data_IF_502792649942
#
_entry.id   IF_502792649942
#
_cell.length_a   1.000
_cell.length_b   1.000
_cell.length_c   1.000
_cell.angle_alpha   90.00
_cell.angle_beta   90.00
_cell.angle_gamma   90.00
#
_symmetry.space_group_name_H-M   'P 1'
#
loop_
_entity.id
_entity.type
_entity.pdbx_description
1 polymer ?
#
# COMPACT_ATOMS: atom_id res chain seq x y z
N UNK A 1 -17.77 24.55 -15.92
CA UNK A 1 -17.49 24.00 -17.22
C UNK A 1 -16.38 23.15 -16.58
N UNK A 2 -15.99 21.63 -16.79
CA UNK A 2 -15.06 20.66 -16.65
C UNK A 2 -13.78 21.32 -16.96
N UNK A 3 -13.67 21.94 -18.30
CA UNK A 3 -12.43 22.56 -18.26
C UNK A 3 -11.98 23.87 -17.37
N UNK A 4 -12.57 24.02 -16.06
CA UNK A 4 -12.37 25.29 -15.84
C UNK A 4 -11.83 24.90 -13.88
N UNK A 5 -11.98 23.61 -13.57
CA UNK A 5 -11.81 23.25 -12.23
C UNK A 5 -10.35 22.53 -12.31
N UNK A 6 -9.53 22.93 -10.92
CA UNK A 6 -8.15 23.39 -10.82
C UNK A 6 -7.94 22.04 -11.01
N UNK A 7 -8.66 20.91 -10.40
CA UNK A 7 -8.58 19.31 -9.87
C UNK A 7 -8.57 18.73 -11.38
N UNK A 8 -8.88 18.66 -12.40
CA UNK A 8 -8.58 18.22 -13.86
C UNK A 8 -7.57 18.35 -14.63
N UNK A 9 -6.74 16.83 -14.45
CA UNK A 9 -5.69 16.70 -15.22
C UNK A 9 -5.80 16.64 -16.76
N UNK A 10 -5.52 16.81 -17.80
CA UNK A 10 -6.09 16.02 -19.19
C UNK A 10 -4.72 15.04 -18.94
N UNK A 11 -5.74 14.02 -19.10
CA UNK A 11 -4.79 12.62 -19.27
C UNK A 11 -5.02 11.95 -21.28
N UNK A 12 -3.68 12.67 -21.91
CA UNK A 12 -3.55 12.00 -23.18
C UNK A 12 -4.30 10.54 -23.49
N UNK A 13 -5.25 10.15 -23.57
CA UNK A 13 -5.82 8.74 -24.11
C UNK A 13 -4.76 8.51 -25.73
N UNK A 14 -3.97 7.75 -25.62
CA UNK A 14 -3.67 7.04 -26.85
C UNK A 14 -4.94 5.66 -27.58
N UNK A 15 -5.52 6.33 -28.55
CA UNK A 15 -6.01 5.27 -29.43
C UNK A 15 -5.67 4.17 -29.92
N UNK A 16 -5.80 2.84 -29.44
CA UNK A 16 -4.74 1.92 -29.95
C UNK A 16 -5.11 1.02 -31.02
N UNK A 17 -6.76 1.49 -31.86
CA UNK A 17 -7.21 0.31 -32.53
C UNK A 17 -6.82 1.28 -34.03
N UNK A 18 -6.60 2.08 -33.97
CA UNK A 18 -5.80 2.56 -35.29
C UNK A 18 -7.21 3.81 -35.99
N UNK A 19 -7.85 3.84 -35.47
CA UNK A 19 -9.47 4.96 -35.40
C UNK A 19 -8.79 6.27 -35.47
N UNK A 20 -8.93 6.70 -36.83
CA UNK A 20 -9.12 8.71 -36.41
C UNK A 20 -9.92 8.68 -36.48
N UNK A 21 -10.98 10.27 -35.29
CA UNK A 21 -11.62 10.84 -34.73
C UNK A 21 -11.64 11.98 -35.94
N UNK A 22 -11.36 12.03 -37.23
CA UNK A 22 -11.90 12.44 -38.52
C UNK A 22 -13.59 12.41 -38.30
N UNK A 23 -14.68 13.69 -38.34
CA UNK A 23 -15.51 13.92 -38.64
C UNK A 23 -16.42 13.28 -39.48
N UNK A 24 -15.84 12.66 -40.31
CA UNK A 24 -16.15 11.89 -41.06
C UNK A 24 -16.07 10.23 -41.23
N UNK A 25 -15.42 9.92 -40.58
CA UNK A 25 -15.40 8.36 -40.70
C UNK A 25 -15.73 7.94 -39.45
N UNK A 26 -17.34 7.19 -39.79
CA UNK A 26 -17.55 6.05 -38.58
C UNK A 26 -17.20 5.13 -38.51
N UNK A 27 -16.54 4.26 -37.11
CA UNK A 27 -16.27 2.74 -37.34
C UNK A 27 -16.94 1.98 -38.05
N UNK A 28 -16.77 0.91 -38.50
CA UNK A 28 -17.58 -0.26 -39.16
C UNK A 28 -18.87 -0.85 -38.28
N UNK A 29 -20.09 -0.65 -38.44
CA UNK A 29 -20.67 -1.16 -37.86
C UNK A 29 -20.21 -2.44 -37.12
N UNK A 30 -20.06 -2.79 -36.02
CA UNK A 30 -19.72 -3.90 -34.95
C UNK A 30 -18.67 -4.33 -34.31
N UNK A 31 -18.01 -3.25 -34.65
CA UNK A 31 -16.26 -2.44 -34.27
C UNK A 31 -16.04 -1.79 -32.83
N UNK A 32 -15.13 -2.74 -32.01
CA UNK A 32 -15.22 -1.66 -30.62
C UNK A 32 -14.14 -0.81 -30.80
N UNK A 33 -14.19 0.49 -29.87
CA UNK A 33 -13.13 1.58 -29.69
C UNK A 33 -12.43 0.75 -28.21
N UNK A 34 -11.08 0.96 -28.30
CA UNK A 34 -10.43 0.92 -26.82
C UNK A 34 -9.60 1.86 -26.71
N UNK A 35 -9.44 2.66 -25.12
CA UNK A 35 -8.70 3.14 -25.16
C UNK A 35 -7.33 2.73 -23.97
N UNK A 36 -6.38 2.52 -24.29
CA UNK A 36 -5.57 2.54 -23.12
C UNK A 36 -4.76 2.97 -22.17
N UNK A 37 -5.53 2.81 -21.13
CA UNK A 37 -5.26 3.57 -19.67
C UNK A 37 -3.82 3.32 -19.05
N UNK A 38 -2.92 2.82 -19.58
CA UNK A 38 -1.52 2.68 -18.63
C UNK A 38 -0.81 3.93 -18.12
N UNK A 39 -0.95 4.11 -17.06
CA UNK A 39 -0.09 5.03 -16.41
C UNK A 39 -0.22 4.18 -15.13
N UNK A 40 1.19 5.35 -14.36
CA UNK A 40 0.88 4.85 -12.65
C UNK A 40 -0.22 5.30 -11.32
N UNK A 41 -0.05 4.50 -10.39
CA UNK A 41 -1.21 5.24 -9.88
C UNK A 41 -1.53 6.94 -9.33
N UNK A 42 -0.19 7.16 -9.61
CA UNK A 42 0.30 8.98 -8.84
C UNK A 42 -0.69 9.73 -9.99
N UNK A 43 -0.64 9.28 -11.24
CA UNK A 43 -1.25 9.97 -12.51
C UNK A 43 -2.62 9.92 -12.58
N UNK A 44 -3.46 9.27 -11.95
CA UNK A 44 -4.38 8.65 -11.90
C UNK A 44 -5.63 9.79 -10.81
N UNK A 45 -5.70 11.25 -11.03
CA UNK A 45 -6.23 11.70 -10.01
C UNK A 45 -7.68 12.38 -9.79
N UNK A 46 -8.15 11.81 -11.02
CA UNK A 46 -9.47 12.03 -11.52
C UNK A 46 -10.37 10.98 -11.16
N UNK A 47 -11.55 11.32 -10.63
CA UNK A 47 -13.14 10.12 -10.76
C UNK A 47 -14.21 10.33 -11.72
N UNK A 48 -13.50 10.61 -12.72
CA UNK A 48 -14.40 10.50 -14.07
C UNK A 48 -13.18 10.55 -15.75
N UNK A 49 -14.25 10.39 -16.26
CA UNK A 49 -13.93 9.93 -17.65
C UNK A 49 -15.24 11.12 -18.26
N UNK A 50 -15.08 12.25 -19.01
CA UNK A 50 -15.97 12.78 -19.64
C UNK A 50 -16.01 12.64 -21.45
N UNK A 51 -16.92 11.96 -21.83
CA UNK A 51 -17.04 11.87 -23.16
C UNK A 51 -17.79 13.50 -24.08
N UNK A 52 -16.77 14.55 -24.02
CA UNK A 52 -17.55 15.73 -24.44
C UNK A 52 -18.00 15.64 -25.50
N UNK A 53 -19.53 16.20 -25.65
CA UNK A 53 -20.09 16.34 -27.05
C UNK A 53 -19.94 17.95 -27.42
N UNK A 54 -19.97 18.68 -28.55
CA UNK A 54 -20.35 19.48 -29.11
C UNK A 54 -21.52 20.34 -28.87
N UNK A 55 -22.26 21.39 -28.40
CA UNK A 55 -23.52 21.93 -28.13
C UNK A 55 -23.63 21.76 -29.65
N UNK A 56 -25.04 21.16 -29.39
CA UNK A 56 -25.93 20.80 -31.03
C UNK A 56 -26.43 21.80 -31.12
N UNK A 57 -27.07 23.43 -30.22
CA UNK A 57 -27.84 24.23 -31.04
C UNK A 57 -26.78 24.97 -31.96
N UNK A 58 -25.47 25.21 -32.14
CA UNK A 58 -24.50 25.78 -33.20
C UNK A 58 -24.37 25.18 -34.48
N UNK A 59 -25.35 24.35 -34.67
CA UNK A 59 -25.09 23.38 -36.05
C UNK A 59 -26.13 23.71 -37.12
N UNK A 60 -25.79 24.54 -37.79
CA UNK A 60 -26.49 25.80 -39.16
C UNK A 60 -26.33 24.83 -39.90
N UNK A 61 -25.92 22.89 -40.09
CA UNK A 61 -25.56 22.63 -41.09
C UNK A 61 -26.20 20.78 -40.62
N UNK A 62 -27.17 20.75 -39.53
CA UNK A 62 -28.18 19.35 -39.75
C UNK A 62 -27.01 18.28 -39.16
N UNK A 63 -25.68 18.47 -39.32
CA UNK A 63 -24.39 17.75 -38.77
C UNK A 63 -24.37 17.21 -36.90
N UNK A 64 -25.48 16.50 -36.38
CA UNK A 64 -24.72 16.09 -34.87
C UNK A 64 -23.72 15.45 -34.74
N UNK A 65 -22.55 16.11 -33.69
CA UNK A 65 -21.74 15.45 -33.50
C UNK A 65 -21.63 15.36 -31.98
N UNK A 66 -22.67 14.16 -31.82
CA UNK A 66 -22.66 13.52 -30.72
C UNK A 66 -22.07 12.24 -30.42
N UNK A 67 -21.17 11.60 -29.79
CA UNK A 67 -21.02 10.30 -29.92
C UNK A 67 -21.95 9.57 -28.72
N UNK A 68 -22.90 8.78 -29.10
CA UNK A 68 -24.10 7.87 -28.35
C UNK A 68 -23.03 6.78 -27.80
N UNK A 69 -23.24 6.54 -26.85
CA UNK A 69 -22.52 5.67 -25.89
C UNK A 69 -23.76 4.21 -25.05
N UNK A 70 -23.63 3.55 -25.77
CA UNK A 70 -25.22 2.06 -25.90
C UNK A 70 -24.67 1.40 -24.51
N UNK A 71 -23.43 1.03 -24.31
CA UNK A 71 -23.14 0.05 -23.20
C UNK A 71 -21.41 0.91 -23.09
N UNK A 72 -21.04 1.07 -21.98
CA UNK A 72 -19.82 1.05 -20.97
C UNK A 72 -19.37 -0.12 -20.35
N UNK A 73 -18.42 -0.77 -20.50
CA UNK A 73 -17.87 -1.60 -19.58
C UNK A 73 -16.11 -1.65 -18.77
N UNK A 74 -15.81 -1.00 -18.12
CA UNK A 74 -14.90 -1.02 -17.79
C UNK A 74 -14.35 -2.54 -16.37
N UNK A 75 -13.17 -2.98 -17.16
CA UNK A 75 -12.78 -4.13 -16.43
C UNK A 75 -11.46 -3.49 -15.90
N UNK A 76 -11.23 -3.58 -14.47
CA UNK A 76 -9.70 -3.52 -13.92
C UNK A 76 -9.34 -5.01 -13.05
N UNK A 77 -8.18 -5.27 -12.96
CA UNK A 77 -6.98 -6.42 -11.86
C UNK A 77 -7.13 -5.00 -11.04
N UNK A 78 -7.37 -5.20 -9.72
CA UNK A 78 -7.08 -4.84 -8.09
C UNK A 78 -5.18 -4.96 -8.38
N UNK A 79 -4.75 -4.39 -8.73
CA UNK A 79 -3.10 -4.65 -8.12
C UNK A 79 -3.29 -4.08 -6.78
N UNK A 80 -3.35 -4.95 -5.81
CA UNK A 80 -2.70 -4.99 -4.24
C UNK A 80 -1.26 -4.26 -4.55
N UNK A 81 -1.35 -2.68 -4.12
CA UNK A 81 -0.36 -2.65 -3.69
C UNK A 81 0.46 -3.71 -2.85
N UNK A 82 1.50 -4.46 -3.34
CA UNK A 82 2.30 -4.80 -2.41
C UNK A 82 1.93 -4.92 -0.86
N UNK A 83 2.02 -5.87 -0.42
CA UNK A 83 1.57 -5.75 1.60
C UNK A 83 3.12 -5.39 2.14
N UNK A 84 3.45 -3.76 2.44
CA UNK A 84 4.24 -3.39 2.84
C UNK A 84 5.21 -4.67 3.52
N UNK A 85 6.25 -4.99 3.14
CA UNK A 85 7.18 -6.19 3.84
C UNK A 85 6.58 -7.34 3.48
N UNK A 86 5.90 -7.93 2.22
CA UNK A 86 5.77 -8.87 1.93
C UNK A 86 6.54 -9.02 0.21
N UNK A 87 8.40 -9.10 0.72
CA UNK A 87 9.13 -9.63 -0.07
C UNK A 87 9.24 -10.22 -1.08
N UNK A 88 8.24 -11.54 -1.19
CA UNK A 88 8.26 -12.62 -1.62
C UNK A 88 7.14 -12.43 -2.97
N UNK A 89 6.33 -11.56 -2.53
CA UNK A 89 5.24 -11.30 -3.41
C UNK A 89 3.99 -12.49 -3.35
N UNK A 90 4.17 -13.06 -2.09
CA UNK A 90 2.85 -14.13 -2.10
C UNK A 90 1.83 -13.74 -1.50
N UNK A 91 1.80 -12.36 -1.09
CA UNK A 91 0.24 -11.91 -0.60
C UNK A 91 0.24 -12.27 1.08
N UNK A 92 1.06 -12.27 1.62
CA UNK A 92 1.19 -12.49 3.08
C UNK A 92 2.79 -12.23 3.88
N UNK A 93 2.24 -11.90 5.08
CA UNK A 93 3.45 -11.04 6.05
C UNK A 93 3.84 -12.88 7.11
N UNK A 94 4.94 -13.41 6.37
CA UNK A 94 5.21 -14.69 7.00
C UNK A 94 6.98 -14.74 7.26
N UNK A 95 7.09 -15.60 7.60
CA UNK A 95 8.50 -16.15 7.97
C UNK A 95 9.35 -16.12 6.57
N UNK A 96 9.41 -16.21 5.62
CA UNK A 96 9.74 -16.18 4.16
C UNK A 96 9.57 -15.15 4.02
N UNK A 97 9.42 -14.28 4.38
CA UNK A 97 9.88 -12.67 4.32
C UNK A 97 11.21 -12.47 5.12
N UNK A 98 10.78 -12.58 6.19
CA UNK A 98 12.03 -12.77 7.25
C UNK A 98 13.30 -12.95 6.82
N UNK A 99 13.33 -14.49 6.10
CA UNK A 99 13.98 -14.58 5.49
C UNK A 99 14.87 -14.58 4.38
N UNK A 100 14.29 -13.71 3.79
CA UNK A 100 14.55 -12.78 2.47
C UNK A 100 15.33 -11.50 3.31
N UNK A 101 14.24 -10.89 4.45
CA UNK A 101 15.18 -9.72 4.90
C UNK A 101 16.70 -9.82 6.13
N UNK A 102 16.79 -10.98 6.50
CA UNK A 102 18.05 -11.49 6.89
C UNK A 102 19.27 -11.49 6.00
N UNK A 103 18.58 -12.17 4.49
CA UNK A 103 19.56 -12.23 3.29
C UNK A 103 20.02 -10.59 3.01
N UNK A 104 18.83 -9.92 2.72
CA UNK A 104 18.56 -8.59 2.44
C UNK A 104 19.91 -7.99 3.36
N UNK A 105 19.91 -8.15 4.79
CA UNK A 105 20.22 -7.52 5.15
C UNK A 105 22.21 -7.73 5.54
N UNK A 106 22.63 -9.00 5.33
CA UNK A 106 23.64 -9.67 5.24
C UNK A 106 24.71 -8.78 4.18
N UNK A 107 23.58 -9.12 3.20
CA UNK A 107 23.95 -8.53 1.63
C UNK A 107 24.12 -6.92 1.58
N UNK A 108 23.50 -6.08 2.27
CA UNK A 108 23.57 -4.69 1.77
C UNK A 108 22.64 -4.42 0.82
N UNK A 109 21.41 -4.99 0.79
CA UNK A 109 20.67 -4.57 -0.29
C UNK A 109 19.32 -3.92 0.54
N UNK A 110 19.63 -2.42 -0.08
CA UNK A 110 18.83 -1.32 0.24
C UNK A 110 17.35 -1.22 -0.35
N UNK A 111 16.67 -2.31 -1.13
CA UNK A 111 15.53 -2.69 -1.70
C UNK A 111 14.38 -3.34 -0.53
N UNK A 112 15.38 -3.23 0.75
CA UNK A 112 14.64 -4.29 1.65
C UNK A 112 14.16 -2.95 2.83
N UNK A 113 14.85 -1.92 3.09
CA UNK A 113 14.90 -0.99 3.72
C UNK A 113 13.20 -0.25 3.89
N UNK A 114 12.85 -0.58 4.95
CA UNK A 114 11.25 -0.33 5.38
C UNK A 114 11.22 0.95 6.04
N UNK A 115 12.86 1.50 6.71
CA UNK A 115 13.10 2.66 7.55
C UNK A 115 13.15 4.10 6.76
N UNK A 116 13.11 3.85 5.87
CA UNK A 116 13.41 4.96 4.43
C UNK A 116 14.97 5.47 5.11
N UNK A 117 15.83 4.99 5.84
CA UNK A 117 16.85 5.49 6.21
C UNK A 117 18.56 5.01 4.97
N UNK A 118 17.99 4.43 4.02
CA UNK A 118 18.89 3.73 3.04
C UNK A 118 20.25 2.67 4.07
N UNK A 119 19.36 2.05 4.42
CA UNK A 119 20.22 0.62 4.92
C UNK A 119 18.80 -0.48 5.24
N UNK A 120 19.73 -1.44 4.91
CA UNK A 120 18.99 -2.70 5.58
C UNK A 120 19.34 -3.47 6.74
N UNK A 121 18.77 -2.99 7.54
CA UNK A 121 19.41 -3.39 8.81
C UNK A 121 18.26 -4.11 9.97
N UNK A 122 18.95 -4.17 11.47
CA UNK A 122 17.60 -4.10 12.46
C UNK A 122 16.63 -3.77 12.96
N UNK A 123 16.74 -2.20 12.77
CA UNK A 123 15.36 -1.51 12.32
C UNK A 123 14.28 -1.86 11.69
N UNK A 124 15.08 -2.41 10.45
CA UNK A 124 13.87 -2.37 9.65
C UNK A 124 12.52 -4.04 9.93
N UNK A 125 14.00 -4.95 10.38
CA UNK A 125 13.44 -6.02 11.13
C UNK A 125 12.55 -5.80 12.33
N UNK A 126 12.90 -4.97 13.00
CA UNK A 126 12.25 -4.46 14.64
C UNK A 126 10.85 -3.92 13.51
N UNK A 127 10.46 -2.85 12.43
CA UNK A 127 9.67 -2.49 11.87
C UNK A 127 8.93 -3.43 11.05
N UNK A 128 9.11 -4.37 10.62
CA UNK A 128 8.33 -5.71 9.93
C UNK A 128 7.94 -6.32 10.78
N UNK A 129 8.34 -6.54 12.16
CA UNK A 129 7.40 -7.38 13.19
C UNK A 129 6.92 -6.81 13.81
N UNK A 130 6.88 -5.63 14.38
CA UNK A 130 6.12 -4.81 15.17
C UNK A 130 5.09 -4.19 14.44
N UNK A 131 5.41 -3.42 13.75
CA UNK A 131 4.60 -2.42 12.91
C UNK A 131 3.58 -3.08 11.94
N UNK A 132 4.27 -4.02 11.00
CA UNK A 132 3.39 -4.31 9.81
C UNK A 132 2.98 -6.05 9.93
N UNK A 133 3.77 -6.56 10.75
CA UNK A 133 2.85 -8.26 11.12
C UNK A 133 2.48 -8.20 13.03
N UNK A 134 2.57 -7.08 13.75
CA UNK A 134 1.69 -7.06 15.19
C UNK A 134 2.64 -8.23 15.69
N UNK A 135 3.59 -8.29 15.71
CA UNK A 135 3.90 -9.53 16.62
C UNK A 135 5.67 -8.87 17.47
N UNK A 136 6.32 -9.98 18.04
CA UNK A 136 7.25 -9.67 19.15
C UNK A 136 8.49 -10.23 18.67
N UNK A 137 9.73 -9.71 18.62
CA UNK A 137 10.74 -10.34 17.92
C UNK A 137 11.01 -11.70 19.28
N UNK A 138 11.42 -13.04 18.81
CA UNK A 138 11.40 -14.18 19.08
C UNK A 138 10.26 -15.14 18.92
N UNK A 139 9.34 -14.76 18.62
CA UNK A 139 7.63 -15.10 18.38
C UNK A 139 8.16 -15.79 16.60
N UNK A 140 8.45 -17.27 16.93
CA UNK A 140 9.25 -17.68 15.73
C UNK A 140 8.23 -18.69 14.79
N UNK A 141 7.00 -18.97 15.55
CA UNK A 141 5.77 -19.15 14.50
C UNK A 141 5.24 -18.36 13.80
N UNK A 142 5.01 -17.12 14.47
CA UNK A 142 3.90 -15.78 14.13
C UNK A 142 2.73 -15.57 14.70
N UNK A 143 2.47 -15.97 15.69
CA UNK A 143 0.88 -16.59 15.98
C UNK A 143 0.64 -15.34 17.02
N UNK A 144 1.48 -14.42 17.08
CA UNK A 144 1.47 -13.11 18.17
C UNK A 144 1.91 -13.41 19.45
N UNK A 145 2.14 -14.20 19.88
CA UNK A 145 3.15 -14.33 21.31
C UNK A 145 4.75 -14.73 20.88
N UNK A 146 4.79 -14.42 21.88
CA UNK A 146 6.54 -14.54 21.97
C UNK A 146 6.53 -15.51 23.84
N UNK A 147 6.34 -16.76 23.42
CA UNK A 147 6.32 -17.68 24.70
C UNK A 147 7.44 -19.35 24.66
N UNK A 148 7.56 -19.76 25.58
CA UNK A 148 7.73 -21.41 25.49
C UNK A 148 7.73 -22.12 24.45
N UNK A 149 6.87 -21.98 23.51
CA UNK A 149 6.60 -22.65 22.25
C UNK A 149 7.43 -22.34 21.42
N UNK A 150 7.37 -21.05 21.30
CA UNK A 150 8.35 -20.36 20.26
C UNK A 150 9.73 -20.72 20.67
N UNK A 151 10.83 -21.26 21.70
CA UNK A 151 11.84 -21.93 21.83
C UNK A 151 11.82 -23.61 21.47
N UNK A 152 10.51 -24.26 21.78
CA UNK A 152 10.50 -25.32 21.11
C UNK A 152 10.72 -25.56 19.91
N UNK A 153 10.00 -24.57 18.92
CA UNK A 153 9.83 -24.62 17.47
C UNK A 153 11.61 -24.33 17.18
N UNK A 154 12.23 -23.19 17.80
CA UNK A 154 13.35 -23.11 17.04
C UNK A 154 14.46 -24.07 17.80
N UNK A 155 14.76 -24.94 18.95
CA UNK A 155 15.32 -25.72 18.99
C UNK A 155 15.31 -26.70 18.54
N UNK A 156 13.79 -27.19 17.84
CA UNK A 156 13.98 -28.51 17.27
C UNK A 156 14.97 -28.27 16.00
N UNK A 157 14.96 -26.97 15.76
CA UNK A 157 16.03 -26.99 14.20
C UNK A 157 17.27 -27.90 14.46
N UNK A 158 17.82 -27.62 15.99
CA UNK A 158 19.27 -27.78 16.55
C UNK A 158 20.28 -26.57 15.78
N UNK A 159 20.07 -25.99 15.55
CA UNK A 159 20.57 -24.73 14.63
C UNK A 159 21.69 -24.37 15.91
N UNK A 160 21.47 -23.74 17.42
CA UNK A 160 21.91 -22.97 18.15
C UNK A 160 23.23 -23.41 18.37
N UNK A 161 23.52 -22.09 18.44
CA UNK A 161 25.48 -22.06 18.65
C UNK A 161 25.85 -23.33 17.16
N UNK A 162 25.52 -23.54 16.42
CA UNK A 162 26.06 -24.69 15.30
C UNK A 162 26.75 -24.17 14.28
N UNK A 163 26.65 -22.60 14.01
CA UNK A 163 27.50 -21.98 13.20
C UNK A 163 26.82 -22.46 11.39
N UNK A 164 25.80 -22.93 11.30
CA UNK A 164 24.88 -23.17 10.53
C UNK A 164 23.97 -22.26 9.77
N UNK A 165 23.89 -21.75 8.95
CA UNK A 165 22.88 -20.53 8.33
C UNK A 165 21.12 -21.08 9.59
N UNK A 166 20.37 -20.36 9.93
CA UNK A 166 18.93 -20.60 10.35
C UNK A 166 18.01 -19.58 10.23
N UNK A 167 17.15 -19.78 9.64
CA UNK A 167 15.44 -18.90 9.18
C UNK A 167 15.14 -18.52 10.37
N UNK A 168 13.97 -17.57 10.32
CA UNK A 168 13.48 -17.11 11.68
C UNK A 168 12.37 -18.21 12.39
N UNK A 169 12.39 -19.10 12.04
CA UNK A 169 11.24 -20.13 12.58
C UNK A 169 12.46 -21.03 13.06
N UNK A 170 13.63 -20.56 13.14
CA UNK A 170 14.48 -22.14 13.57
C UNK A 170 15.59 -21.03 14.48
N UNK A 171 15.27 -19.64 14.37
CA UNK A 171 16.06 -19.07 16.09
C UNK A 171 16.51 -18.23 15.24
N UNK A 172 16.95 -17.41 13.96
CA UNK A 172 17.49 -16.01 13.81
C UNK A 172 16.22 -15.14 13.91
N UNK A 173 16.20 -14.59 14.94
CA UNK A 173 15.56 -13.07 15.43
C UNK A 173 16.41 -12.11 15.05
N UNK A 174 18.00 -11.65 15.39
CA UNK A 174 18.28 -10.78 14.55
C UNK A 174 18.85 -10.56 13.68
N UNK A 175 18.22 -11.26 12.71
CA UNK A 175 18.35 -11.37 10.72
C UNK A 175 20.43 -11.28 10.43
N UNK A 176 21.25 -12.07 11.48
CA UNK A 176 22.19 -11.91 10.67
C UNK A 176 22.49 -13.75 10.14
N UNK A 177 21.71 -14.59 10.27
CA UNK A 177 21.52 -15.56 9.59
C UNK A 177 21.99 -17.06 10.28
N UNK A 178 22.19 -16.57 11.98
CA UNK A 178 22.98 -17.69 13.14
C UNK A 178 21.77 -17.57 13.52
N UNK A 179 21.53 -18.86 14.46
CA UNK A 179 20.89 -19.04 15.66
C UNK A 179 21.97 -19.22 16.88
N UNK A 180 22.39 -18.21 17.73
CA UNK A 180 23.32 -18.00 18.74
C UNK A 180 22.68 -16.92 19.92
N UNK A 181 23.36 -16.81 20.78
CA UNK A 181 23.10 -15.76 22.11
C UNK A 181 22.28 -14.14 21.84
N UNK A 182 22.65 -13.94 20.44
CA UNK A 182 22.73 -12.33 20.07
C UNK A 182 21.05 -12.65 19.88
N UNK A 183 20.52 -13.55 19.73
CA UNK A 183 19.04 -13.48 19.29
C UNK A 183 18.09 -13.48 20.43
N UNK A 184 18.45 -14.27 21.36
CA UNK A 184 18.12 -13.98 22.73
C UNK A 184 18.08 -12.29 23.44
N UNK A 185 19.49 -11.93 23.07
CA UNK A 185 19.40 -10.23 23.47
C UNK A 185 18.49 -9.44 22.49
N UNK A 186 18.42 -10.09 21.42
CA UNK A 186 17.27 -9.40 20.57
C UNK A 186 15.45 -9.63 20.93
N UNK A 187 15.30 -10.78 21.38
CA UNK A 187 14.19 -11.36 21.29
C UNK A 187 13.60 -10.75 22.65
N UNK A 188 14.59 -11.04 23.89
CA UNK A 188 14.86 -10.16 25.27
C UNK A 188 14.15 -8.90 25.34
N UNK A 189 15.10 -8.18 25.00
CA UNK A 189 15.69 -6.80 24.59
C UNK A 189 14.00 -5.83 24.16
N UNK A 190 13.22 -7.06 23.12
CA UNK A 190 11.86 -6.54 22.97
C UNK A 190 10.66 -6.69 23.53
N UNK A 191 10.90 -7.47 24.80
CA UNK A 191 10.22 -7.26 25.93
C UNK A 191 8.94 -8.16 26.33
N UNK A 192 8.79 -8.54 24.96
CA UNK A 192 7.56 -9.34 24.90
C UNK A 192 7.04 -10.67 25.29
N UNK A 193 8.48 -11.31 25.76
CA UNK A 193 7.74 -12.50 26.52
C UNK A 193 7.08 -13.25 27.62
N UNK A 194 6.25 -14.12 27.01
CA UNK A 194 5.20 -14.13 28.27
C UNK A 194 4.11 -13.37 28.32
N UNK A 195 3.83 -12.17 27.34
CA UNK A 195 3.20 -10.83 27.90
C UNK A 195 1.91 -11.18 26.96
N UNK A 196 2.09 -12.08 26.18
CA UNK A 196 0.63 -12.41 25.52
C UNK A 196 0.40 -12.11 24.25
N UNK A 197 -0.06 -11.77 23.43
CA UNK A 197 -0.68 -11.53 22.16
C UNK A 197 -0.53 -10.20 21.91
N UNK A 198 0.29 -9.35 21.44
CA UNK A 198 0.46 -8.06 20.87
C UNK A 198 -0.63 -7.72 20.74
N UNK A 199 -1.63 -6.43 21.03
CA UNK A 199 -2.30 -5.29 20.94
C UNK A 199 -2.10 -4.99 19.08
N UNK A 200 -2.37 -5.19 18.07
CA UNK A 200 -2.76 -4.32 17.06
C UNK A 200 -3.14 -3.10 17.22
N UNK A 201 -2.54 -2.33 16.71
CA UNK A 201 -2.73 -0.96 16.99
C UNK A 201 -4.13 -0.93 16.53
N UNK A 202 -5.32 -0.54 17.13
CA UNK A 202 -6.69 -0.27 17.08
C UNK A 202 -6.67 1.04 16.33
N UNK A 203 -6.78 1.57 15.17
CA UNK A 203 -6.66 2.98 14.85
C UNK A 203 -7.63 3.61 16.11
N UNK A 204 -6.91 4.40 16.61
CA UNK A 204 -7.76 5.34 17.63
C UNK A 204 -8.76 6.22 16.57
N UNK A 205 -9.64 6.70 17.17
CA UNK A 205 -10.56 7.10 16.60
C UNK A 205 -9.61 9.05 17.07
N UNK A 206 -9.43 9.47 15.74
CA UNK A 206 -9.48 10.93 16.32
C UNK A 206 -10.00 11.43 16.44
N UNK A 207 -8.90 12.54 18.20
CA UNK A 207 -9.58 13.03 18.88
C UNK A 207 -10.68 14.13 18.47
N UNK A 208 -11.70 14.24 19.58
CA UNK A 208 -12.77 15.56 19.07
C UNK A 208 -12.08 16.68 18.72
N UNK A 209 -10.86 17.23 18.18
CA UNK A 209 -10.06 18.19 17.76
C UNK A 209 -11.10 18.78 16.92
N UNK A 210 -11.34 18.03 15.89
CA UNK A 210 -12.45 18.34 14.82
C UNK A 210 -13.60 19.02 14.96
N UNK A 211 -14.51 18.38 15.75
CA UNK A 211 -15.45 19.64 16.46
C UNK A 211 -15.33 20.54 17.46
N UNK A 212 -13.84 20.23 17.78
CA UNK A 212 -13.83 21.52 18.45
C UNK A 212 -13.09 22.63 17.71
N UNK A 213 -12.41 22.17 16.94
CA UNK A 213 -12.04 23.43 16.11
C UNK A 213 -13.27 23.82 15.39
N UNK A 214 -14.30 23.33 15.01
CA UNK A 214 -15.55 24.09 14.23
C UNK A 214 -16.22 24.82 15.24
N UNK A 215 -16.32 23.68 16.60
CA UNK A 215 -17.22 24.39 17.72
C UNK A 215 -16.78 25.90 17.84
N UNK A 216 -15.32 26.16 18.05
CA UNK A 216 -14.76 27.47 18.11
C UNK A 216 -14.63 28.74 17.04
N UNK A 217 -14.76 27.52 15.71
CA UNK A 217 -15.09 29.19 14.78
C UNK A 217 -16.27 29.82 14.53
N UNK A 218 -17.42 28.68 14.53
CA UNK A 218 -18.91 28.67 14.92
C UNK A 218 -18.84 30.00 16.71
N UNK A 219 -18.17 29.63 17.41
CA UNK A 219 -18.50 30.45 18.26
C UNK A 219 -17.71 31.66 18.35
N UNK A 220 -16.29 31.91 17.91
CA UNK A 220 -16.07 33.26 16.87
C UNK A 220 -16.99 34.12 15.94
N UNK A 221 -17.91 33.39 14.71
CA UNK A 221 -18.63 33.80 13.96
C UNK A 221 -19.63 34.59 14.64
N UNK A 222 -19.97 33.92 15.39
CA UNK A 222 -21.73 34.49 16.32
C UNK A 222 -21.19 35.66 17.61
N UNK A 223 -19.62 35.21 17.93
CA UNK A 223 -19.22 36.88 18.43
C UNK A 223 -19.23 38.17 17.94
N UNK A 224 -18.49 37.71 16.68
CA UNK A 224 -18.45 38.76 15.60
C UNK A 224 -19.70 39.71 15.49
N UNK A 225 -20.78 38.50 15.38
CA UNK A 225 -22.29 39.08 14.59
C UNK A 225 -22.87 40.02 15.74
N UNK A 226 -22.61 39.97 17.14
CA UNK A 226 -23.10 40.74 18.17
C UNK A 226 -22.19 42.07 18.37
N UNK A 227 -21.07 42.03 18.05
CA UNK A 227 -19.91 43.51 18.36
C UNK A 227 -20.24 44.74 17.06
N UNK A 228 -21.18 43.94 16.01
CA UNK A 228 -21.79 45.77 15.10
C UNK A 228 -23.52 45.85 15.70
#
# INVERSE_FOLDING_TARGET
>A
DPESDPNWVEVAATETTGHVFDSLVVPPVGESLSFQLTGSASERTGWGWAVGGVDGNENDTGRFNFISVTEVSATGTVVSAGLEGDFNSNGVLDAGDLDLLAQAQVGGDTSFDLTGDSATNFDDRIRWVRDLKHTWIGDANLDGEFNSTDFVSAFTAGKYESGGAATWSEGDWDGDLDFDSGDFVAAFSDGGYEAGVRPSVAAVPEPASGMLAIMSLLGLARWRRRAK
#
